data_IF_771483622139
#
_entry.id   IF_771483622139
#
_cell.length_a   1.000
_cell.length_b   1.000
_cell.length_c   1.000
_cell.angle_alpha   90.00
_cell.angle_beta   90.00
_cell.angle_gamma   90.00
#
_symmetry.space_group_name_H-M   'P 1'
#
loop_
_entity.id
_entity.type
_entity.pdbx_description
1 polymer ?
2 water ?
#
# COMPACT_ATOMS: atom_id res chain seq x y z
N UNK A 5 -13.91 12.22 -23.65
CA UNK A 5 -14.62 12.02 -22.38
C UNK A 5 -13.72 11.75 -21.17
N UNK A 6 -12.78 10.79 -21.29
CA UNK A 6 -11.99 10.34 -20.16
C UNK A 6 -10.60 10.95 -20.19
N UNK A 7 -10.03 11.10 -18.99
CA UNK A 7 -8.74 11.77 -18.83
C UNK A 7 -8.10 11.32 -17.53
N UNK A 8 -6.80 11.62 -17.42
CA UNK A 8 -6.10 11.59 -16.14
C UNK A 8 -6.35 12.91 -15.43
N UNK A 9 -6.54 12.83 -14.10
CA UNK A 9 -6.83 13.98 -13.25
C UNK A 9 -5.93 13.99 -12.02
N UNK A 10 -5.38 15.16 -11.73
CA UNK A 10 -4.61 15.40 -10.50
C UNK A 10 -5.51 16.14 -9.51
N UNK A 11 -5.66 15.58 -8.31
CA UNK A 11 -6.57 16.09 -7.30
C UNK A 11 -5.72 16.58 -6.14
N UNK A 12 -5.74 17.87 -5.89
CA UNK A 12 -4.81 18.46 -4.94
C UNK A 12 -5.58 19.25 -3.88
N UNK A 13 -4.92 19.43 -2.74
CA UNK A 13 -5.42 20.23 -1.64
C UNK A 13 -4.22 20.82 -0.92
N UNK A 14 -4.42 22.01 -0.36
CA UNK A 14 -3.36 22.68 0.39
C UNK A 14 -2.90 21.78 1.54
N UNK A 15 -1.57 21.65 1.67
CA UNK A 15 -0.96 20.91 2.77
C UNK A 15 -1.46 19.47 2.83
N UNK A 16 -1.79 18.90 1.68
CA UNK A 16 -2.34 17.56 1.66
C UNK A 16 -1.70 16.75 0.55
N UNK A 17 -1.92 15.45 0.63
CA UNK A 17 -1.34 14.49 -0.31
C UNK A 17 -2.11 14.55 -1.62
N UNK A 18 -1.39 14.64 -2.74
CA UNK A 18 -2.04 14.62 -4.04
C UNK A 18 -2.65 13.25 -4.32
N UNK A 19 -3.80 13.24 -5.00
CA UNK A 19 -4.45 12.00 -5.43
C UNK A 19 -4.60 12.01 -6.94
N UNK A 20 -4.81 10.83 -7.53
CA UNK A 20 -4.78 10.75 -8.99
C UNK A 20 -5.91 9.85 -9.46
N UNK A 21 -6.55 10.25 -10.56
CA UNK A 21 -7.75 9.57 -11.04
C UNK A 21 -7.69 9.40 -12.55
N UNK A 22 -8.34 8.35 -13.04
CA UNK A 22 -8.54 8.17 -14.47
C UNK A 22 -10.03 7.93 -14.72
N UNK A 23 -10.60 8.74 -15.59
CA UNK A 23 -11.98 8.52 -15.96
C UNK A 23 -12.63 9.78 -16.48
N UNK A 24 -13.95 9.78 -16.44
CA UNK A 24 -14.78 10.88 -16.90
C UNK A 24 -14.80 11.97 -15.84
N UNK A 25 -15.07 13.20 -16.28
CA UNK A 25 -15.12 14.31 -15.32
C UNK A 25 -16.30 14.18 -14.36
N UNK A 26 -17.40 13.56 -14.78
CA UNK A 26 -18.48 13.32 -13.84
C UNK A 26 -18.01 12.42 -12.70
N UNK A 27 -17.20 11.41 -13.04
CA UNK A 27 -16.70 10.49 -12.03
C UNK A 27 -15.59 11.13 -11.18
N UNK A 28 -14.70 11.90 -11.79
CA UNK A 28 -13.72 12.57 -10.95
C UNK A 28 -14.41 13.54 -10.00
N UNK A 29 -15.52 14.13 -10.43
CA UNK A 29 -16.20 15.06 -9.53
C UNK A 29 -16.88 14.31 -8.39
N UNK A 30 -17.54 13.17 -8.68
CA UNK A 30 -18.06 12.36 -7.58
C UNK A 30 -16.95 11.96 -6.61
N UNK A 31 -15.80 11.57 -7.14
CA UNK A 31 -14.67 11.17 -6.28
C UNK A 31 -14.23 12.32 -5.38
N UNK A 32 -14.07 13.52 -5.96
CA UNK A 32 -13.65 14.70 -5.19
C UNK A 32 -14.68 15.03 -4.11
N UNK A 33 -15.98 14.93 -4.45
CA UNK A 33 -17.04 15.17 -3.47
C UNK A 33 -16.97 14.20 -2.31
N UNK A 34 -16.72 12.92 -2.59
CA UNK A 34 -16.58 11.97 -1.50
C UNK A 34 -15.34 12.28 -0.65
N UNK A 35 -14.23 12.66 -1.29
CA UNK A 35 -13.01 13.01 -0.54
C UNK A 35 -13.24 14.21 0.37
N UNK A 36 -14.09 15.15 -0.03
CA UNK A 36 -14.33 16.35 0.74
C UNK A 36 -15.49 16.25 1.72
N UNK A 37 -16.25 15.14 1.71
CA UNK A 37 -17.52 15.09 2.46
C UNK A 37 -17.37 15.48 3.93
N UNK A 38 -16.22 15.22 4.54
CA UNK A 38 -16.00 15.61 5.93
C UNK A 38 -14.74 16.47 6.10
N UNK A 39 -14.30 17.15 5.06
CA UNK A 39 -13.08 17.94 5.13
C UNK A 39 -13.45 19.35 5.55
N UNK A 40 -13.10 19.71 6.80
CA UNK A 40 -13.40 21.03 7.33
C UNK A 40 -12.47 22.09 6.75
N UNK A 41 -11.27 21.69 6.34
CA UNK A 41 -10.27 22.57 5.78
C UNK A 41 -9.55 21.82 4.66
N UNK A 42 -8.80 22.57 3.86
CA UNK A 42 -7.93 21.97 2.84
C UNK A 42 -8.70 21.02 1.93
N UNK A 43 -9.79 21.51 1.36
CA UNK A 43 -10.57 20.63 0.49
C UNK A 43 -9.83 20.39 -0.82
N UNK A 44 -10.18 19.28 -1.44
CA UNK A 44 -9.56 18.83 -2.67
C UNK A 44 -10.23 19.49 -3.87
N UNK A 45 -9.45 19.68 -4.95
CA UNK A 45 -9.99 20.05 -6.26
C UNK A 45 -9.21 19.33 -7.34
N UNK A 46 -9.88 19.02 -8.45
CA UNK A 46 -9.24 18.30 -9.54
C UNK A 46 -8.83 19.26 -10.65
N UNK A 47 -7.81 18.84 -11.41
CA UNK A 47 -7.42 19.42 -12.69
C UNK A 47 -7.16 18.30 -13.69
N UNK A 48 -7.54 18.53 -14.95
CA UNK A 48 -7.32 17.54 -16.02
C UNK A 48 -5.91 17.65 -16.56
N UNK A 49 -5.22 16.51 -16.59
CA UNK A 49 -3.83 16.40 -17.06
C UNK A 49 -3.79 16.23 -18.57
N UNK A 50 -3.02 17.05 -19.29
CA UNK A 50 -2.94 16.91 -20.76
C UNK A 50 -2.35 15.58 -21.18
N UNK A 51 -2.82 15.09 -22.35
CA UNK A 51 -2.34 13.83 -22.91
C UNK A 51 -0.81 13.76 -22.96
N UNK A 52 -0.14 14.90 -23.20
CA UNK A 52 1.31 14.90 -23.27
C UNK A 52 1.98 14.26 -22.04
N UNK A 53 1.38 14.37 -20.85
CA UNK A 53 1.96 13.79 -19.64
C UNK A 53 1.40 12.43 -19.29
N UNK A 54 0.48 11.89 -20.10
CA UNK A 54 -0.31 10.72 -19.69
C UNK A 54 0.55 9.48 -19.42
N UNK A 55 1.70 9.35 -20.10
CA UNK A 55 2.60 8.23 -19.84
C UNK A 55 3.05 8.17 -18.39
N UNK A 56 3.26 9.34 -17.76
CA UNK A 56 3.74 9.32 -16.37
C UNK A 56 2.67 8.88 -15.38
N UNK A 57 1.43 8.65 -15.82
CA UNK A 57 0.36 8.18 -14.95
C UNK A 57 -0.10 6.78 -15.31
N UNK A 58 -0.08 6.43 -16.60
CA UNK A 58 -0.59 5.14 -17.05
C UNK A 58 0.05 4.00 -16.27
N UNK A 59 -0.80 3.09 -15.78
CA UNK A 59 -0.33 1.95 -15.04
C UNK A 59 0.08 2.27 -13.62
N UNK A 60 0.05 3.54 -13.21
CA UNK A 60 0.53 3.85 -11.88
C UNK A 60 -0.45 3.33 -10.84
N UNK A 61 0.08 2.98 -9.70
CA UNK A 61 -0.74 2.24 -8.77
C UNK A 61 -1.51 3.16 -7.84
N UNK A 62 -1.18 4.47 -7.85
CA UNK A 62 -1.89 5.50 -7.08
C UNK A 62 -2.99 6.17 -7.90
N UNK A 63 -3.24 5.71 -9.11
CA UNK A 63 -4.31 6.24 -9.95
C UNK A 63 -5.52 5.37 -9.71
N UNK A 64 -6.55 5.94 -9.09
CA UNK A 64 -7.85 5.26 -9.01
C UNK A 64 -8.52 5.33 -10.38
N UNK A 65 -8.95 4.19 -10.91
CA UNK A 65 -9.55 4.15 -12.24
C UNK A 65 -11.06 4.01 -12.12
N UNK A 66 -11.80 5.00 -12.62
CA UNK A 66 -13.26 4.96 -12.72
C UNK A 66 -13.79 4.09 -13.85
N UNK A 67 -12.91 3.65 -14.76
CA UNK A 67 -13.26 2.73 -15.84
C UNK A 67 -13.20 1.28 -15.38
N UNK A 68 -12.94 1.04 -14.10
CA UNK A 68 -13.01 -0.27 -13.48
C UNK A 68 -14.35 -0.39 -12.78
N UNK A 69 -15.06 -1.48 -13.05
CA UNK A 69 -16.39 -1.63 -12.46
C UNK A 69 -16.28 -1.83 -10.97
N UNK A 70 -17.18 -1.19 -10.23
CA UNK A 70 -17.09 -1.25 -8.78
C UNK A 70 -16.03 -0.36 -8.16
N UNK A 71 -15.42 0.54 -8.93
CA UNK A 71 -14.41 1.44 -8.39
C UNK A 71 -14.99 2.36 -7.32
N UNK A 72 -16.28 2.67 -7.44
CA UNK A 72 -16.98 3.56 -6.53
C UNK A 72 -17.84 2.80 -5.55
N UNK A 73 -17.52 1.52 -5.29
CA UNK A 73 -18.30 0.74 -4.34
C UNK A 73 -18.18 1.30 -2.94
N UNK A 74 -17.00 1.80 -2.58
CA UNK A 74 -16.82 2.43 -1.28
C UNK A 74 -17.69 3.68 -1.09
N UNK A 75 -18.28 4.20 -2.16
CA UNK A 75 -19.26 5.27 -2.03
C UNK A 75 -20.67 4.65 -2.00
N UNK B 5 5.51 0.24 9.89
CA UNK B 5 4.95 -0.65 10.91
C UNK B 5 3.46 -0.99 10.67
N UNK B 6 2.68 0.05 10.38
CA UNK B 6 1.23 -0.04 10.22
C UNK B 6 0.82 0.14 8.77
N UNK B 7 -0.33 -0.46 8.41
CA UNK B 7 -0.81 -0.40 7.04
C UNK B 7 -2.31 -0.61 7.02
N UNK B 8 -2.91 -0.34 5.85
CA UNK B 8 -4.25 -0.79 5.54
C UNK B 8 -4.19 -2.22 5.03
N UNK B 9 -5.18 -3.00 5.42
CA UNK B 9 -5.27 -4.40 5.05
C UNK B 9 -6.64 -4.65 4.48
N UNK B 10 -6.68 -5.39 3.37
CA UNK B 10 -7.89 -5.93 2.77
C UNK B 10 -8.02 -7.39 3.20
N UNK B 11 -9.16 -7.73 3.79
CA UNK B 11 -9.42 -9.03 4.41
C UNK B 11 -10.57 -9.66 3.62
N UNK B 12 -10.29 -10.78 2.97
CA UNK B 12 -11.22 -11.33 2.00
C UNK B 12 -11.49 -12.80 2.31
N UNK B 13 -12.61 -13.27 1.78
CA UNK B 13 -13.01 -14.67 1.86
C UNK B 13 -13.87 -14.96 0.66
N UNK B 14 -13.80 -16.21 0.19
CA UNK B 14 -14.64 -16.65 -0.93
C UNK B 14 -16.09 -16.44 -0.56
N UNK B 15 -16.84 -15.81 -1.49
CA UNK B 15 -18.28 -15.58 -1.33
C UNK B 15 -18.64 -14.79 -0.07
N UNK B 16 -17.77 -13.88 0.36
CA UNK B 16 -18.02 -13.09 1.57
C UNK B 16 -17.57 -11.67 1.25
N UNK B 17 -18.09 -10.66 1.96
CA UNK B 17 -17.77 -9.30 1.50
C UNK B 17 -16.44 -8.91 2.17
N UNK B 18 -15.60 -8.20 1.42
CA UNK B 18 -14.30 -7.77 1.93
C UNK B 18 -14.43 -6.85 3.13
N UNK B 19 -13.48 -6.99 4.06
CA UNK B 19 -13.35 -6.20 5.28
C UNK B 19 -12.02 -5.46 5.26
N UNK B 20 -11.92 -4.44 6.11
CA UNK B 20 -10.79 -3.52 6.01
C UNK B 20 -10.26 -3.18 7.39
N UNK B 21 -8.94 -3.12 7.50
CA UNK B 21 -8.29 -2.89 8.79
C UNK B 21 -7.14 -1.91 8.63
N UNK B 22 -6.87 -1.15 9.70
CA UNK B 22 -5.71 -0.27 9.76
C UNK B 22 -4.96 -0.58 11.04
N UNK B 23 -3.67 -0.89 10.90
CA UNK B 23 -2.87 -1.14 12.09
C UNK B 23 -1.66 -2.01 11.78
N UNK B 24 -1.15 -2.63 12.82
CA UNK B 24 0.01 -3.48 12.66
C UNK B 24 -0.40 -4.87 12.20
N UNK B 25 0.57 -5.56 11.60
CA UNK B 25 0.29 -6.91 11.15
C UNK B 25 -0.07 -7.84 12.30
N UNK B 26 0.48 -7.60 13.50
CA UNK B 26 0.08 -8.40 14.65
C UNK B 26 -1.39 -8.22 14.96
N UNK B 27 -1.87 -6.97 14.84
CA UNK B 27 -3.26 -6.71 15.16
C UNK B 27 -4.18 -7.22 14.06
N UNK B 28 -3.80 -7.05 12.79
CA UNK B 28 -4.64 -7.58 11.73
C UNK B 28 -4.69 -9.10 11.82
N UNK B 29 -3.60 -9.72 12.25
CA UNK B 29 -3.59 -11.18 12.36
C UNK B 29 -4.50 -11.63 13.49
N UNK B 30 -4.49 -10.91 14.63
CA UNK B 30 -5.46 -11.16 15.69
C UNK B 30 -6.88 -11.02 15.18
N UNK B 31 -7.14 -9.95 14.45
CA UNK B 31 -8.48 -9.69 13.93
C UNK B 31 -8.95 -10.84 13.03
N UNK B 32 -8.07 -11.29 12.12
CA UNK B 32 -8.39 -12.38 11.21
C UNK B 32 -8.65 -13.69 11.99
N UNK B 33 -7.83 -13.97 13.00
CA UNK B 33 -8.10 -15.14 13.86
C UNK B 33 -9.47 -15.03 14.53
N UNK B 34 -9.83 -13.82 14.98
CA UNK B 34 -11.14 -13.61 15.58
C UNK B 34 -12.27 -13.80 14.57
N UNK B 35 -12.11 -13.29 13.35
CA UNK B 35 -13.15 -13.46 12.34
C UNK B 35 -13.34 -14.94 12.00
N UNK B 36 -12.25 -15.71 11.99
CA UNK B 36 -12.34 -17.12 11.61
C UNK B 36 -12.64 -18.05 12.79
N UNK B 37 -12.70 -17.52 14.00
CA UNK B 37 -12.90 -18.34 15.20
C UNK B 37 -14.07 -19.32 15.06
N UNK B 38 -15.14 -18.94 14.36
CA UNK B 38 -16.28 -19.84 14.17
C UNK B 38 -16.67 -20.06 12.72
N UNK B 39 -15.78 -19.80 11.77
CA UNK B 39 -16.10 -19.95 10.36
C UNK B 39 -15.70 -21.35 9.92
N UNK B 40 -16.69 -22.22 9.69
CA UNK B 40 -16.41 -23.56 9.22
C UNK B 40 -16.04 -23.56 7.76
N UNK B 41 -16.43 -22.52 7.02
CA UNK B 41 -16.14 -22.39 5.60
C UNK B 41 -15.79 -20.93 5.31
N UNK B 42 -15.18 -20.71 4.14
CA UNK B 42 -14.93 -19.37 3.63
C UNK B 42 -14.15 -18.53 4.64
N UNK B 43 -13.01 -19.08 5.10
CA UNK B 43 -12.24 -18.38 6.10
C UNK B 43 -11.60 -17.13 5.48
N UNK B 44 -11.32 -16.15 6.32
CA UNK B 44 -10.74 -14.90 5.91
C UNK B 44 -9.21 -14.98 5.84
N UNK B 45 -8.63 -14.19 4.92
CA UNK B 45 -7.20 -14.00 4.86
C UNK B 45 -6.93 -12.54 4.58
N UNK B 46 -5.85 -12.00 5.14
CA UNK B 46 -5.51 -10.59 5.01
C UNK B 46 -4.42 -10.39 3.98
N UNK B 47 -4.44 -9.22 3.34
CA UNK B 47 -3.36 -8.74 2.48
C UNK B 47 -3.08 -7.26 2.76
N UNK B 48 -1.79 -6.90 2.75
CA UNK B 48 -1.41 -5.53 3.00
C UNK B 48 -1.59 -4.70 1.73
N UNK B 49 -2.29 -3.58 1.88
CA UNK B 49 -2.54 -2.68 0.75
C UNK B 49 -1.34 -1.75 0.60
N UNK B 50 -0.76 -1.63 -0.59
CA UNK B 50 0.41 -0.75 -0.76
C UNK B 50 0.08 0.70 -0.44
N UNK B 51 1.07 1.40 0.12
CA UNK B 51 0.90 2.79 0.53
C UNK B 51 0.32 3.65 -0.58
N UNK B 52 0.67 3.35 -1.85
CA UNK B 52 0.21 4.11 -3.00
C UNK B 52 -1.30 4.27 -3.06
N UNK B 53 -2.06 3.25 -2.65
CA UNK B 53 -3.51 3.29 -2.72
C UNK B 53 -4.17 3.75 -1.43
N UNK B 54 -3.37 4.13 -0.43
CA UNK B 54 -3.90 4.45 0.90
C UNK B 54 -4.90 5.59 0.87
N UNK B 55 -4.86 6.44 -0.17
CA UNK B 55 -5.84 7.51 -0.26
C UNK B 55 -7.28 6.99 -0.26
N UNK B 56 -7.56 5.87 -0.96
CA UNK B 56 -8.99 5.56 -0.83
C UNK B 56 -9.35 4.96 0.51
N UNK B 57 -8.41 4.72 1.42
CA UNK B 57 -8.82 4.00 2.62
C UNK B 57 -8.86 4.89 3.85
N UNK B 58 -8.06 5.95 3.93
CA UNK B 58 -8.56 6.95 4.85
C UNK B 58 -9.73 7.67 4.19
N UNK B 59 -10.49 8.38 5.00
CA UNK B 59 -11.78 8.85 4.56
C UNK B 59 -12.82 7.76 4.39
N UNK B 60 -12.43 6.48 4.45
CA UNK B 60 -13.38 5.38 4.40
C UNK B 60 -13.89 5.04 5.79
N UNK B 61 -15.16 4.69 5.88
CA UNK B 61 -15.84 4.46 7.16
C UNK B 61 -15.89 2.99 7.58
N UNK B 62 -15.53 2.05 6.69
CA UNK B 62 -15.58 0.63 6.99
C UNK B 62 -14.23 0.05 7.44
N UNK B 63 -13.24 0.89 7.71
CA UNK B 63 -11.93 0.43 8.16
C UNK B 63 -11.91 0.37 9.69
N UNK B 64 -11.77 -0.82 10.24
CA UNK B 64 -11.51 -0.99 11.67
C UNK B 64 -10.06 -0.62 11.97
N UNK B 65 -9.86 0.30 12.94
CA UNK B 65 -8.53 0.79 13.27
C UNK B 65 -8.06 0.21 14.59
N UNK B 66 -6.94 -0.53 14.53
CA UNK B 66 -6.28 -0.96 15.76
C UNK B 66 -5.58 0.17 16.51
N UNK B 67 -5.47 1.36 15.90
CA UNK B 67 -4.89 2.53 16.54
C UNK B 67 -5.90 3.32 17.39
N UNK B 68 -7.11 2.82 17.55
CA UNK B 68 -8.08 3.38 18.49
C UNK B 68 -8.07 2.54 19.74
N UNK B 69 -7.92 3.19 20.89
CA UNK B 69 -7.80 2.45 22.14
C UNK B 69 -9.12 1.75 22.44
N UNK B 70 -9.03 0.51 22.94
CA UNK B 70 -10.21 -0.32 23.11
C UNK B 70 -10.77 -0.91 21.82
N UNK B 71 -10.03 -0.83 20.70
CA UNK B 71 -10.56 -1.28 19.41
C UNK B 71 -10.93 -2.76 19.43
N UNK B 72 -10.26 -3.57 20.25
CA UNK B 72 -10.52 -5.01 20.31
C UNK B 72 -11.26 -5.42 21.59
N UNK B 73 -12.04 -4.51 22.17
CA UNK B 73 -12.83 -4.87 23.34
C UNK B 73 -13.86 -5.94 23.00
N UNK B 74 -14.44 -5.86 21.80
CA UNK B 74 -15.42 -6.87 21.40
C UNK B 74 -14.84 -8.29 21.30
N UNK B 75 -13.52 -8.46 21.39
CA UNK B 75 -12.93 -9.82 21.37
C UNK B 75 -12.78 -10.47 22.75
N UNK C 5 28.86 4.34 4.02
CA UNK C 5 27.93 4.31 2.88
C UNK C 5 27.08 3.05 2.79
N UNK C 6 27.70 1.89 2.99
CA UNK C 6 27.03 0.62 2.81
C UNK C 6 26.65 0.00 4.15
N UNK C 7 25.62 -0.85 4.13
CA UNK C 7 25.07 -1.46 5.33
C UNK C 7 24.35 -2.76 4.95
N UNK C 8 24.05 -3.57 5.97
CA UNK C 8 23.10 -4.67 5.84
C UNK C 8 21.68 -4.17 5.97
N UNK C 9 20.79 -4.74 5.16
CA UNK C 9 19.39 -4.38 5.11
C UNK C 9 18.52 -5.62 5.20
N UNK C 10 17.51 -5.55 6.06
CA UNK C 10 16.44 -6.55 6.12
C UNK C 10 15.24 -5.99 5.36
N UNK C 11 14.74 -6.75 4.39
CA UNK C 11 13.67 -6.34 3.49
C UNK C 11 12.48 -7.26 3.77
N UNK C 12 11.38 -6.66 4.19
CA UNK C 12 10.24 -7.41 4.70
C UNK C 12 8.98 -7.00 3.97
N UNK C 13 8.01 -7.90 4.03
CA UNK C 13 6.67 -7.70 3.48
C UNK C 13 5.71 -8.54 4.29
N UNK C 14 4.49 -8.07 4.39
CA UNK C 14 3.47 -8.86 5.07
C UNK C 14 3.31 -10.22 4.36
N UNK C 15 3.27 -11.29 5.15
CA UNK C 15 3.06 -12.65 4.64
C UNK C 15 4.10 -13.08 3.61
N UNK C 16 5.32 -12.55 3.69
CA UNK C 16 6.36 -12.86 2.71
C UNK C 16 7.68 -13.12 3.42
N UNK C 17 8.59 -13.77 2.72
CA UNK C 17 9.86 -14.13 3.34
C UNK C 17 10.82 -12.94 3.33
N UNK C 18 11.46 -12.69 4.47
CA UNK C 18 12.42 -11.60 4.54
C UNK C 18 13.60 -11.88 3.62
N UNK C 19 14.09 -10.84 2.97
CA UNK C 19 15.25 -10.87 2.09
C UNK C 19 16.31 -9.97 2.69
N UNK C 20 17.52 -10.12 2.19
CA UNK C 20 18.65 -9.44 2.81
C UNK C 20 19.56 -8.86 1.75
N UNK C 21 20.05 -7.65 2.02
CA UNK C 21 20.85 -6.91 1.08
C UNK C 21 22.04 -6.33 1.82
N UNK C 22 23.15 -6.20 1.11
CA UNK C 22 24.31 -5.50 1.62
C UNK C 22 24.69 -4.48 0.55
N UNK C 23 24.78 -3.21 0.92
CA UNK C 23 25.20 -2.21 -0.04
C UNK C 23 24.73 -0.82 0.35
N UNK C 24 24.67 0.05 -0.65
CA UNK C 24 24.25 1.42 -0.40
C UNK C 24 22.73 1.52 -0.34
N UNK C 25 22.26 2.53 0.38
CA UNK C 25 20.83 2.73 0.47
C UNK C 25 20.24 3.05 -0.90
N UNK C 26 21.01 3.71 -1.78
CA UNK C 26 20.52 3.91 -3.14
C UNK C 26 20.29 2.58 -3.83
N UNK C 27 21.18 1.63 -3.61
CA UNK C 27 21.05 0.32 -4.25
C UNK C 27 19.94 -0.51 -3.62
N UNK C 28 19.78 -0.46 -2.30
CA UNK C 28 18.68 -1.19 -1.68
C UNK C 28 17.35 -0.58 -2.13
N UNK C 29 17.32 0.73 -2.37
CA UNK C 29 16.09 1.35 -2.82
C UNK C 29 15.77 0.95 -4.26
N UNK C 30 16.80 0.88 -5.12
CA UNK C 30 16.61 0.32 -6.46
C UNK C 30 16.06 -1.10 -6.37
N UNK C 31 16.65 -1.90 -5.48
CA UNK C 31 16.25 -3.29 -5.30
C UNK C 31 14.79 -3.44 -4.83
N UNK C 32 14.41 -2.69 -3.79
CA UNK C 32 13.05 -2.74 -3.25
C UNK C 32 12.04 -2.29 -4.30
N UNK C 33 12.37 -1.23 -5.05
CA UNK C 33 11.50 -0.80 -6.13
C UNK C 33 11.33 -1.89 -7.17
N UNK C 34 12.42 -2.59 -7.50
CA UNK C 34 12.31 -3.66 -8.45
C UNK C 34 11.46 -4.81 -7.91
N UNK C 35 11.62 -5.15 -6.63
CA UNK C 35 10.84 -6.22 -6.05
C UNK C 35 9.35 -5.90 -6.09
N UNK C 36 9.00 -4.62 -5.92
CA UNK C 36 7.61 -4.21 -5.91
C UNK C 36 7.07 -3.89 -7.30
N UNK C 37 7.91 -4.06 -8.34
CA UNK C 37 7.58 -3.69 -9.71
C UNK C 37 6.22 -4.22 -10.18
N UNK C 38 5.83 -5.42 -9.71
CA UNK C 38 4.52 -5.98 -10.05
C UNK C 38 3.71 -6.45 -8.84
N UNK C 39 4.04 -6.02 -7.63
CA UNK C 39 3.36 -6.52 -6.43
C UNK C 39 2.17 -5.64 -6.12
N UNK C 40 0.97 -6.15 -6.39
CA UNK C 40 -0.24 -5.39 -6.12
C UNK C 40 -0.57 -5.36 -4.64
N UNK C 41 -0.06 -6.31 -3.87
CA UNK C 41 -0.26 -6.37 -2.43
C UNK C 41 1.06 -6.79 -1.81
N UNK C 42 1.17 -6.58 -0.50
CA UNK C 42 2.31 -7.03 0.28
C UNK C 42 3.62 -6.51 -0.30
N UNK C 43 3.71 -5.19 -0.48
CA UNK C 43 4.95 -4.64 -1.06
C UNK C 43 6.10 -4.78 -0.06
N UNK C 44 7.31 -4.79 -0.60
CA UNK C 44 8.50 -4.90 0.23
C UNK C 44 8.92 -3.53 0.71
N UNK C 45 9.51 -3.48 1.91
CA UNK C 45 10.15 -2.30 2.43
C UNK C 45 11.44 -2.70 3.12
N UNK C 46 12.43 -1.82 3.08
CA UNK C 46 13.74 -2.09 3.65
C UNK C 46 13.91 -1.41 5.00
N UNK C 47 14.76 -2.01 5.85
CA UNK C 47 15.24 -1.39 7.07
C UNK C 47 16.72 -1.70 7.22
N UNK C 48 17.49 -0.70 7.66
CA UNK C 48 18.93 -0.89 7.84
C UNK C 48 19.20 -1.56 9.18
N UNK C 49 19.99 -2.62 9.14
CA UNK C 49 20.35 -3.36 10.35
C UNK C 49 21.50 -2.63 11.04
N UNK C 50 21.42 -2.34 12.34
CA UNK C 50 22.51 -1.62 13.00
C UNK C 50 23.82 -2.39 12.90
N UNK C 51 24.92 -1.63 12.77
CA UNK C 51 26.25 -2.24 12.65
C UNK C 51 26.52 -3.23 13.78
N UNK C 52 25.98 -2.95 14.98
CA UNK C 52 26.17 -3.84 16.11
C UNK C 52 25.74 -5.27 15.79
N UNK C 53 24.70 -5.44 14.98
CA UNK C 53 24.20 -6.77 14.67
C UNK C 53 24.81 -7.37 13.40
N UNK C 54 25.72 -6.65 12.71
CA UNK C 54 26.18 -7.13 11.41
C UNK C 54 26.92 -8.44 11.51
N UNK C 55 27.57 -8.68 12.66
CA UNK C 55 28.27 -9.94 12.91
C UNK C 55 27.30 -11.12 12.82
N UNK C 56 26.07 -10.91 13.27
CA UNK C 56 25.03 -11.92 13.33
C UNK C 56 24.60 -12.39 11.93
N UNK C 57 25.20 -11.82 10.87
CA UNK C 57 24.90 -12.15 9.47
C UNK C 57 26.12 -12.73 8.75
N UNK C 59 28.77 -13.88 6.94
CA UNK C 59 28.88 -15.32 6.87
C UNK C 59 27.67 -15.97 6.24
N UNK C 60 26.64 -15.16 5.99
CA UNK C 60 25.37 -15.62 5.44
C UNK C 60 25.42 -15.69 3.92
N UNK C 61 24.68 -16.65 3.35
CA UNK C 61 24.69 -16.91 1.91
C UNK C 61 23.53 -16.34 1.12
N UNK C 62 22.44 -15.92 1.77
CA UNK C 62 21.24 -15.43 1.07
C UNK C 62 21.22 -13.93 0.92
N UNK C 63 22.34 -13.26 1.19
CA UNK C 63 22.45 -11.80 1.15
C UNK C 63 22.86 -11.38 -0.25
N UNK C 64 21.97 -10.68 -0.96
CA UNK C 64 22.35 -10.05 -2.22
C UNK C 64 23.29 -8.89 -1.91
N UNK C 65 24.47 -8.88 -2.52
CA UNK C 65 25.49 -7.86 -2.28
C UNK C 65 25.55 -6.91 -3.47
N UNK C 66 25.28 -5.63 -3.20
CA UNK C 66 25.51 -4.62 -4.24
C UNK C 66 26.97 -4.33 -4.50
N UNK C 67 27.87 -4.85 -3.68
CA UNK C 67 29.30 -4.74 -3.85
C UNK C 67 29.90 -5.79 -4.78
N UNK C 68 29.12 -6.71 -5.34
CA UNK C 68 29.60 -7.54 -6.44
C UNK C 68 28.96 -7.09 -7.75
N UNK C 69 29.79 -6.95 -8.77
CA UNK C 69 29.30 -6.53 -10.07
C UNK C 69 28.46 -7.60 -10.71
N UNK C 70 27.44 -7.16 -11.44
CA UNK C 70 26.43 -8.03 -11.99
C UNK C 70 25.37 -8.44 -11.00
N UNK C 71 25.38 -7.84 -9.79
CA UNK C 71 24.37 -8.12 -8.78
C UNK C 71 22.99 -7.66 -9.22
N UNK C 72 22.90 -6.59 -10.01
CA UNK C 72 21.64 -6.02 -10.45
C UNK C 72 21.37 -6.32 -11.93
N UNK C 73 21.94 -7.41 -12.46
CA UNK C 73 21.71 -7.77 -13.85
C UNK C 73 20.25 -8.13 -14.12
N UNK C 74 19.61 -8.79 -13.15
CA UNK C 74 18.22 -9.19 -13.26
C UNK C 74 17.25 -8.02 -13.39
N UNK C 75 17.69 -6.79 -13.11
CA UNK C 75 16.88 -5.60 -13.36
C UNK C 75 17.20 -5.00 -14.74
#
# INVERSE_FOLDING_TARGET
METKMTSFYKITAYNSQALYFWGTDADVDRYVDWLNRDREINVYAAEAIPEAEWAQYEGRDDVLSGEECGWDDFMSAEA
METKMTSFYKITAYNSQALYFWGTDADVDRYVDWLNRDREINVYAAEAIPEAEWAQYEGRDDVLSGEECGWDDFMSAEA
METKMTSFYKITAYNSQALYFWGTDADVDRYVDWLNRDREINVYAAEAIPEAEWAQYEGRDDVLSGEECGWDDFMSAEA
#
